data_IF_276413528346
#
_entry.id   IF_276413528346
#
_cell.length_a   1.000
_cell.length_b   1.000
_cell.length_c   1.000
_cell.angle_alpha   90.00
_cell.angle_beta   90.00
_cell.angle_gamma   90.00
#
_symmetry.space_group_name_H-M   'P 1'
#
loop_
_entity.id
_entity.type
_entity.pdbx_description
1 polymer ?
#
# COMPACT_ATOMS: atom_id res chain seq x y z
N UNK A 1 -9.46 25.53 33.44
CA UNK A 1 -9.91 24.70 32.94
C UNK A 1 -9.23 25.21 31.59
N UNK A 2 -8.29 25.13 30.36
CA UNK A 2 -7.82 24.88 29.11
C UNK A 2 -8.27 23.88 28.46
N UNK A 3 -9.36 24.12 27.47
CA UNK A 3 -10.31 22.97 27.43
C UNK A 3 -10.94 21.92 28.31
N UNK A 4 -11.46 21.32 28.07
CA UNK A 4 -12.39 19.93 29.00
C UNK A 4 -11.39 19.77 29.75
N UNK A 5 -10.23 19.65 30.21
CA UNK A 5 -8.76 18.94 31.00
C UNK A 5 -9.43 19.95 32.19
N UNK A 6 -9.13 18.80 33.56
CA UNK A 6 -8.63 19.20 34.79
C UNK A 6 -7.27 19.47 34.80
N UNK A 7 -6.65 20.84 34.88
CA UNK A 7 -5.23 21.07 35.14
C UNK A 7 -4.68 20.98 36.79
N UNK A 8 -3.75 20.58 37.01
CA UNK A 8 -2.76 20.44 37.90
C UNK A 8 -1.45 21.00 38.31
N UNK A 9 -1.53 22.07 38.68
CA UNK A 9 0.19 22.50 38.25
C UNK A 9 1.25 23.52 39.33
N UNK A 10 2.27 23.60 39.13
CA UNK A 10 2.83 24.28 40.48
C UNK A 10 3.61 25.27 39.36
N UNK A 11 4.39 26.42 39.97
CA UNK A 11 5.69 27.74 39.20
C UNK A 11 5.46 28.64 39.21
N UNK A 12 6.69 28.86 38.80
CA UNK A 12 6.77 30.34 39.60
C UNK A 12 6.91 31.35 38.11
N UNK A 13 5.98 32.46 38.62
CA UNK A 13 5.91 33.31 37.46
C UNK A 13 5.93 34.88 37.92
N UNK A 14 6.46 36.03 37.61
CA UNK A 14 7.01 37.35 37.63
C UNK A 14 5.55 37.84 38.66
N UNK A 15 5.97 38.77 39.05
CA UNK A 15 5.36 39.96 39.73
C UNK A 15 3.80 40.07 39.36
N UNK A 16 2.42 39.43 40.03
CA UNK A 16 1.04 39.59 39.51
C UNK A 16 0.81 41.15 38.97
N UNK A 17 1.66 42.65 39.65
CA UNK A 17 1.66 43.87 39.25
C UNK A 17 1.51 43.81 37.90
N UNK A 18 2.77 43.30 37.30
CA UNK A 18 3.40 43.02 35.53
C UNK A 18 2.40 42.36 34.53
N UNK A 19 1.47 42.11 35.58
CA UNK A 19 0.65 41.32 34.81
C UNK A 19 -0.65 41.71 33.47
N UNK A 20 -0.16 43.14 33.63
CA UNK A 20 -1.23 43.89 33.26
C UNK A 20 -0.47 44.94 32.29
N UNK A 21 0.96 44.55 32.42
CA UNK A 21 2.21 45.91 31.73
C UNK A 21 1.78 45.49 30.25
N UNK A 22 1.85 45.99 29.17
CA UNK A 22 2.80 45.50 28.02
C UNK A 22 3.84 45.60 27.64
N UNK A 23 4.60 44.91 26.86
CA UNK A 23 5.80 44.91 26.83
C UNK A 23 7.27 44.56 28.04
N UNK A 24 6.61 43.86 28.77
CA UNK A 24 7.22 43.32 29.36
C UNK A 24 7.78 42.16 29.83
N UNK A 25 9.17 41.36 29.60
CA UNK A 25 9.32 40.12 29.70
C UNK A 25 8.81 39.34 31.10
N UNK A 26 7.79 38.85 30.97
CA UNK A 26 7.48 38.25 32.02
C UNK A 26 7.75 36.81 32.18
N UNK A 27 8.87 36.57 33.19
CA UNK A 27 9.72 35.18 33.39
C UNK A 27 8.38 34.10 33.68
N UNK A 28 8.46 33.08 33.27
CA UNK A 28 7.20 32.13 33.30
C UNK A 28 8.27 30.43 33.70
N UNK A 29 7.64 29.86 34.71
CA UNK A 29 8.58 28.26 34.93
C UNK A 29 7.70 27.53 35.45
N UNK A 30 6.49 26.63 35.31
CA UNK A 30 5.64 25.97 35.88
C UNK A 30 5.66 24.46 35.08
N UNK A 31 5.79 23.27 35.95
CA UNK A 31 5.44 21.68 35.71
C UNK A 31 3.42 21.36 35.99
N UNK A 32 2.97 21.13 35.22
CA UNK A 32 1.84 21.02 34.72
C UNK A 32 1.24 19.80 34.27
N UNK A 33 0.00 18.93 35.06
CA UNK A 33 -0.64 17.64 34.43
C UNK A 33 -2.19 17.68 34.14
N UNK A 34 -2.24 17.54 33.00
CA UNK A 34 -3.78 17.39 32.22
C UNK A 34 -3.76 16.14 31.70
N UNK A 35 -4.87 15.46 32.82
CA UNK A 35 -4.89 13.72 32.35
C UNK A 35 -3.28 12.99 32.87
N UNK A 36 -3.16 12.35 30.98
CA UNK A 36 -2.08 11.80 31.10
C UNK A 36 -1.36 12.51 30.60
N UNK A 37 -1.20 13.76 30.29
CA UNK A 37 0.01 14.55 29.53
C UNK A 37 0.31 15.58 30.61
N UNK A 38 1.60 15.33 31.47
CA UNK A 38 2.36 16.45 31.59
C UNK A 38 3.09 17.24 30.46
N UNK A 39 3.44 18.59 31.39
CA UNK A 39 3.91 19.48 30.65
C UNK A 39 4.81 20.18 31.63
N UNK A 40 6.19 20.38 31.39
CA UNK A 40 7.21 21.19 31.43
C UNK A 40 7.51 22.63 30.80
N UNK A 41 7.41 24.08 31.35
CA UNK A 41 7.48 25.18 30.81
C UNK A 41 8.70 25.97 31.29
N UNK A 42 9.36 26.55 30.68
CA UNK A 42 10.13 27.90 31.16
C UNK A 42 10.89 28.91 29.82
N UNK A 43 10.38 29.95 29.88
CA UNK A 43 10.63 31.03 29.13
C UNK A 43 10.13 32.30 29.44
N UNK A 44 9.65 33.22 28.66
CA UNK A 44 9.22 34.51 28.56
C UNK A 44 7.53 34.79 28.07
N UNK A 45 7.19 35.49 28.07
CA UNK A 45 5.84 35.54 28.20
C UNK A 45 5.73 37.43 27.56
N UNK A 46 6.22 37.68 26.62
CA UNK A 46 6.36 39.92 26.43
C UNK A 46 4.47 40.12 26.57
N UNK A 47 3.55 39.51 26.37
CA UNK A 47 2.32 40.10 26.85
C UNK A 47 1.34 38.62 27.84
N UNK A 48 1.67 38.57 29.21
CA UNK A 48 0.96 37.63 29.78
C UNK A 48 -0.78 37.89 29.56
N UNK A 49 -1.27 38.80 29.93
CA UNK A 49 -3.06 38.75 30.12
C UNK A 49 -3.48 38.40 28.56
N UNK A 50 -2.76 38.41 27.13
CA UNK A 50 -2.78 38.02 26.12
C UNK A 50 -2.25 37.19 25.67
N UNK A 51 -1.51 36.42 26.25
CA UNK A 51 -1.15 34.62 26.16
C UNK A 51 -0.26 34.82 25.11
N UNK A 52 -0.02 36.15 24.37
CA UNK A 52 1.20 36.49 23.12
C UNK A 52 2.38 36.71 23.25
N UNK A 53 3.19 36.50 22.28
CA UNK A 53 4.41 37.01 22.94
C UNK A 53 5.41 35.78 23.31
N UNK A 54 5.11 34.64 22.96
CA UNK A 54 5.16 33.34 23.81
C UNK A 54 6.74 33.26 23.15
N UNK A 55 7.90 32.75 24.06
CA UNK A 55 9.55 32.24 23.74
C UNK A 55 9.45 31.20 24.78
N UNK A 56 9.02 30.11 24.33
CA UNK A 56 8.84 28.96 25.77
C UNK A 56 9.59 28.20 25.39
N UNK A 57 10.42 27.37 26.19
CA UNK A 57 11.22 25.99 26.18
C UNK A 57 9.77 25.08 26.29
N UNK A 58 9.16 23.85 25.98
CA UNK A 58 8.55 23.21 26.34
C UNK A 58 8.90 21.70 26.36
N UNK A 59 8.31 21.13 27.42
CA UNK A 59 8.74 19.53 27.61
C UNK A 59 7.01 18.85 27.62
N UNK A 60 6.77 18.06 26.47
CA UNK A 60 5.60 17.34 26.77
C UNK A 60 5.65 16.09 27.13
N UNK A 61 5.00 14.98 27.78
CA UNK A 61 4.98 13.56 28.28
C UNK A 61 3.74 13.34 27.87
N UNK A 62 3.35 11.81 28.01
CA UNK A 62 2.00 11.47 27.96
C UNK A 62 1.85 10.02 27.31
N UNK A 63 0.79 9.38 28.07
CA UNK A 63 0.55 8.15 27.28
C UNK A 63 0.23 7.76 25.94
N UNK A 64 -0.27 9.05 25.35
CA UNK A 64 -1.08 9.00 23.84
C UNK A 64 -0.84 10.32 23.35
N UNK A 65 -0.28 10.68 21.65
CA UNK A 65 -0.73 11.53 21.55
C UNK A 65 -1.68 12.48 21.05
N UNK A 66 -2.86 11.00 21.12
CA UNK A 66 -4.32 11.67 21.08
C UNK A 66 -4.79 12.62 22.20
N UNK A 67 -4.44 12.22 23.73
CA UNK A 67 -4.53 12.92 24.79
C UNK A 67 -4.42 14.31 24.40
N UNK A 68 -3.34 14.73 23.60
CA UNK A 68 -3.46 16.64 23.06
C UNK A 68 -4.22 16.98 23.05
N UNK A 69 -5.55 16.35 22.03
CA UNK A 69 -6.07 17.06 21.81
C UNK A 69 -7.17 17.98 22.90
N UNK A 70 -7.49 17.07 23.89
CA UNK A 70 -8.05 18.15 25.11
C UNK A 70 -7.82 19.26 25.60
N UNK A 71 -6.05 19.56 25.27
CA UNK A 71 -5.41 20.38 25.58
C UNK A 71 -5.12 22.00 24.43
N UNK A 72 -5.04 21.44 23.18
CA UNK A 72 -4.41 22.31 22.58
C UNK A 72 -5.55 22.23 21.11
N UNK A 73 -6.41 21.23 21.26
CA UNK A 73 -7.62 21.33 19.87
C UNK A 73 -7.21 20.55 18.81
N UNK A 74 -5.41 19.99 18.65
CA UNK A 74 -4.80 19.15 17.48
C UNK A 74 -5.41 17.84 17.52
N UNK A 75 -5.70 17.08 16.70
CA UNK A 75 -6.15 16.17 15.54
C UNK A 75 -5.11 14.94 15.71
N UNK A 76 -4.45 14.44 16.22
CA UNK A 76 -3.41 13.62 16.55
C UNK A 76 -3.46 12.33 16.68
N UNK A 77 -2.60 11.04 16.11
CA UNK A 77 -3.04 9.70 16.05
C UNK A 77 -2.72 9.18 17.76
N UNK A 78 -3.64 8.40 18.29
CA UNK A 78 -3.66 7.35 19.39
C UNK A 78 -1.60 6.55 19.37
N UNK A 79 -1.51 7.53 19.77
CA UNK A 79 -0.08 6.04 19.75
C UNK A 79 0.55 5.72 21.01
N UNK A 80 1.97 4.89 21.41
CA UNK A 80 2.14 4.58 22.17
C UNK A 80 2.52 6.00 23.57
N UNK A 81 3.26 5.84 24.62
CA UNK A 81 4.03 6.86 25.06
C UNK A 81 4.65 7.97 24.65
N UNK A 82 4.52 9.10 24.73
CA UNK A 82 5.94 9.73 23.89
C UNK A 82 6.08 11.15 24.54
N UNK A 83 7.04 11.67 24.08
CA UNK A 83 8.29 12.55 24.77
C UNK A 83 8.49 13.58 23.90
N UNK A 84 7.97 15.17 24.09
CA UNK A 84 8.73 16.07 22.90
C UNK A 84 9.42 16.95 24.14
N UNK A 85 10.34 17.82 23.73
CA UNK A 85 11.12 19.07 23.65
C UNK A 85 11.04 19.89 22.66
N UNK A 86 11.16 21.23 22.82
CA UNK A 86 11.22 22.21 21.31
C UNK A 86 11.08 23.37 22.26
N UNK A 87 10.87 24.81 21.48
CA UNK A 87 10.74 25.81 21.62
C UNK A 87 9.32 26.25 20.70
N UNK A 88 8.26 27.10 21.46
CA UNK A 88 7.25 27.41 21.63
C UNK A 88 7.36 28.87 21.56
N UNK A 89 6.66 29.66 20.31
CA UNK A 89 6.92 30.58 19.82
C UNK A 89 5.65 31.19 19.39
N UNK A 90 5.14 32.03 19.69
CA UNK A 90 3.85 33.13 18.89
C UNK A 90 2.24 33.34 20.23
N UNK A 91 1.63 32.84 19.86
CA UNK A 91 -0.09 33.52 20.60
C UNK A 91 -0.79 32.25 20.77
N UNK A 92 -1.41 32.32 22.16
CA UNK A 92 -2.30 30.66 22.50
C UNK A 92 -3.59 32.06 22.91
N UNK A 93 -4.36 33.11 21.87
CA UNK A 93 -5.42 33.88 22.09
C UNK A 93 -6.15 32.99 21.88
N UNK A 94 -7.65 32.39 22.71
CA UNK A 94 -8.54 31.70 22.35
C UNK A 94 -8.84 32.11 20.94
N UNK A 95 -9.70 31.13 19.97
CA UNK A 95 -9.82 32.18 18.83
C UNK A 95 -9.00 32.22 17.08
N UNK A 96 -7.30 32.54 17.97
CA UNK A 96 -6.53 33.47 17.40
C UNK A 96 -5.24 32.99 17.04
N UNK A 97 -5.31 31.38 17.96
CA UNK A 97 -4.12 30.93 18.26
C UNK A 97 -3.20 30.97 17.19
N UNK A 98 -1.98 31.88 17.15
CA UNK A 98 -1.11 31.05 15.54
C UNK A 98 0.45 30.70 16.72
N UNK A 99 0.81 29.74 16.49
CA UNK A 99 1.80 29.32 17.16
C UNK A 99 3.15 28.36 16.34
N UNK A 100 4.50 28.46 16.62
CA UNK A 100 5.45 27.64 15.87
C UNK A 100 5.78 27.03 17.27
N UNK A 101 6.10 25.67 16.80
CA UNK A 101 7.12 24.60 18.08
C UNK A 101 8.41 24.24 16.78
N UNK A 102 9.12 24.55 17.35
CA UNK A 102 10.28 24.63 16.74
C UNK A 102 11.35 23.95 17.46
N UNK A 103 12.54 23.50 16.70
CA UNK A 103 13.27 22.49 16.60
C UNK A 103 13.37 21.72 17.37
N UNK A 104 12.01 20.73 17.64
CA UNK A 104 11.52 20.37 18.42
C UNK A 104 12.03 18.52 18.41
N UNK A 105 12.59 17.76 19.22
CA UNK A 105 13.25 16.58 19.29
C UNK A 105 12.00 15.77 20.25
N UNK A 106 12.21 14.36 19.64
CA UNK A 106 11.21 13.91 21.00
C UNK A 106 11.02 12.11 20.30
N UNK A 107 10.03 11.27 21.05
CA UNK A 107 10.00 10.37 20.82
C UNK A 107 8.81 9.99 20.89
N UNK A 108 8.20 8.55 20.33
CA UNK A 108 7.01 7.87 20.31
C UNK A 108 7.31 6.59 20.33
N UNK A 109 6.90 6.31 21.06
CA UNK A 109 7.20 4.86 21.53
C UNK A 109 8.77 4.48 21.40
N UNK A 110 8.85 3.48 20.40
CA UNK A 110 10.05 3.34 20.06
C UNK A 110 10.96 4.47 18.35
N UNK A 111 10.31 5.23 18.10
CA UNK A 111 10.53 5.42 17.12
C UNK A 111 11.17 7.32 17.44
N UNK A 112 12.06 8.03 16.98
CA UNK A 112 12.39 9.36 16.98
C UNK A 112 11.64 10.08 15.94
N UNK A 113 11.41 11.10 16.60
CA UNK A 113 10.57 12.48 15.58
C UNK A 113 11.40 13.82 15.84
N UNK A 114 11.74 14.67 14.98
CA UNK A 114 12.77 15.77 15.34
C UNK A 114 11.59 16.60 14.08
N UNK A 115 11.75 17.69 13.97
CA UNK A 115 10.85 18.95 13.22
C UNK A 115 10.62 20.60 13.73
N UNK A 116 9.92 20.76 12.79
CA UNK A 116 9.03 22.28 12.94
C UNK A 116 7.95 22.20 12.81
N UNK A 117 6.62 22.35 13.58
CA UNK A 117 5.58 22.86 13.16
C UNK A 117 4.79 24.08 13.64
N UNK A 118 3.67 24.68 12.88
CA UNK A 118 3.18 25.83 12.97
C UNK A 118 1.52 25.47 12.72
N UNK A 119 1.03 26.10 14.29
CA UNK A 119 -0.32 26.20 13.94
C UNK A 119 -1.04 27.39 13.73
N UNK A 120 -1.95 27.50 13.07
CA UNK A 120 -2.83 28.85 12.96
C UNK A 120 -3.99 28.37 13.13
N UNK A 121 -5.30 29.10 14.53
CA UNK A 121 -6.69 28.75 14.42
C UNK A 121 -7.36 29.41 13.18
N UNK A 122 -8.38 29.32 12.90
CA UNK A 122 -9.09 30.32 12.00
C UNK A 122 -10.33 29.33 11.50
N UNK A 123 -11.39 30.24 10.76
CA UNK A 123 -12.23 30.20 10.38
C UNK A 123 -12.03 29.32 8.99
N UNK A 124 -12.83 28.15 8.56
CA UNK A 124 -13.60 27.28 9.12
C UNK A 124 -12.86 26.20 10.24
N UNK A 125 -11.94 26.40 10.24
CA UNK A 125 -11.15 25.13 10.63
C UNK A 125 -9.60 25.72 11.08
N UNK A 126 -8.73 25.51 12.06
CA UNK A 126 -7.47 25.62 12.31
C UNK A 126 -6.69 24.55 11.09
N UNK A 127 -5.17 25.54 11.11
CA UNK A 127 -4.39 24.54 10.03
C UNK A 127 -2.99 24.24 10.69
N UNK A 128 -2.64 23.16 10.61
CA UNK A 128 -1.19 22.45 11.39
C UNK A 128 -0.76 22.29 9.76
N UNK A 129 0.61 22.78 10.19
CA UNK A 129 1.54 22.93 9.03
C UNK A 129 2.92 22.60 9.56
N UNK A 130 4.33 21.95 8.70
CA UNK A 130 5.54 21.62 8.97
C UNK A 130 6.11 20.62 8.15
N UNK A 131 7.26 19.91 8.86
CA UNK A 131 8.17 19.20 8.75
C UNK A 131 8.42 18.56 9.55
N UNK A 132 8.46 17.53 9.62
CA UNK A 132 9.05 16.16 10.61
C UNK A 132 9.75 15.06 9.76
N UNK A 133 10.62 14.98 10.90
CA UNK A 133 11.58 13.74 9.97
C UNK A 133 11.98 12.68 11.42
N UNK A 134 12.88 11.48 11.11
CA UNK A 134 12.67 10.29 12.03
C UNK A 134 13.99 9.80 11.08
N UNK A 135 14.63 9.20 12.22
CA UNK A 135 16.21 8.74 11.68
C UNK A 135 15.01 6.72 11.48
N UNK A 136 14.64 6.81 12.92
CA UNK A 136 13.84 5.13 12.99
C UNK A 136 12.19 5.57 13.21
N UNK A 137 11.94 5.31 12.64
CA UNK A 137 10.15 4.83 12.44
C UNK A 137 9.54 3.22 12.21
N UNK A 138 8.72 3.44 13.60
CA UNK A 138 7.86 2.53 13.55
C UNK A 138 6.81 2.30 13.23
N UNK A 139 5.87 1.78 12.35
CA UNK A 139 4.65 2.15 11.76
C UNK A 139 3.44 1.77 13.39
N UNK A 140 3.71 0.70 13.87
CA UNK A 140 2.87 0.65 14.98
C UNK A 140 3.76 1.58 16.12
N UNK A 141 4.41 2.47 15.83
CA UNK A 141 4.00 3.57 16.72
C UNK A 141 2.88 4.78 16.21
N UNK A 142 2.91 4.92 15.27
CA UNK A 142 2.09 5.80 14.45
C UNK A 142 0.46 5.36 15.05
N UNK A 143 0.32 4.52 15.81
CA UNK A 143 -1.18 3.49 15.76
C UNK A 143 -1.99 3.44 14.36
N UNK A 144 -3.53 3.06 14.07
CA UNK A 144 -4.33 2.66 13.10
C UNK A 144 -4.67 3.98 12.44
N UNK A 145 -3.38 5.04 12.36
CA UNK A 145 -3.90 6.12 11.23
C UNK A 145 -3.91 5.40 9.62
N UNK A 146 -3.35 4.41 9.51
CA UNK A 146 -3.32 4.06 8.03
C UNK A 146 -4.18 1.94 7.88
N UNK A 147 -4.98 2.36 8.72
CA UNK A 147 -5.47 0.65 8.55
C UNK A 147 -4.44 -0.23 9.35
N UNK A 148 -3.41 -0.07 10.17
CA UNK A 148 -2.11 -0.90 10.18
C UNK A 148 -3.31 -1.43 11.84
N UNK A 149 -4.16 -2.66 11.53
CA UNK A 149 -4.56 -3.31 12.82
C UNK A 149 -3.41 -3.34 13.89
N UNK A 150 -3.28 -3.23 14.98
CA UNK A 150 -2.75 -3.25 16.22
C UNK A 150 -1.76 -4.83 16.15
N UNK A 151 -1.28 -5.70 16.46
CA UNK A 151 -0.29 -7.26 16.32
C UNK A 151 -0.90 -7.68 17.21
N UNK A 152 -2.12 -7.55 17.77
CA UNK A 152 -3.08 -8.48 18.34
C UNK A 152 -4.08 -9.30 17.82
N UNK A 153 -4.03 -9.29 16.16
CA UNK A 153 -4.76 -9.17 15.05
C UNK A 153 -4.23 -9.96 14.01
N UNK A 154 -2.95 -10.23 13.90
CA UNK A 154 -2.40 -10.85 12.87
C UNK A 154 -2.40 -12.23 12.83
N UNK A 155 -3.19 -13.14 14.15
CA UNK A 155 -4.16 -14.28 13.79
C UNK A 155 -4.90 -13.98 12.46
N UNK A 156 -4.54 -14.52 11.25
CA UNK A 156 -6.05 -15.03 10.24
C UNK A 156 -6.83 -14.51 10.43
N UNK A 157 -7.43 -13.45 9.71
CA UNK A 157 -8.76 -13.15 9.79
C UNK A 157 -9.05 -14.03 10.22
N UNK A 158 -10.54 -14.33 10.89
CA UNK A 158 -11.86 -15.21 10.65
C UNK A 158 -12.39 -15.21 9.37
N UNK A 159 -11.85 -16.47 9.15
CA UNK A 159 -12.24 -16.56 7.54
C UNK A 159 -11.06 -16.81 6.53
N UNK A 160 -9.67 -16.80 6.79
CA UNK A 160 -8.81 -16.65 5.97
C UNK A 160 -8.39 -15.71 4.85
N UNK A 161 -8.97 -14.64 5.03
CA UNK A 161 -8.63 -13.32 4.29
C UNK A 161 -7.18 -13.22 4.19
N UNK A 162 -6.53 -12.62 3.55
CA UNK A 162 -5.21 -11.60 3.25
C UNK A 162 -5.12 -10.18 3.59
N UNK A 163 -6.18 -9.53 2.91
CA UNK A 163 -6.24 -8.15 2.37
C UNK A 163 -6.21 -7.55 4.04
N UNK A 164 -5.60 -6.22 4.32
CA UNK A 164 -6.53 -6.00 5.46
C UNK A 164 -7.30 -5.47 5.50
N UNK A 165 -8.23 -5.45 6.17
CA UNK A 165 -9.86 -5.00 6.46
C UNK A 165 -9.78 -3.97 7.74
N UNK A 166 -9.25 -3.06 8.41
CA UNK A 166 -8.93 -2.16 9.32
C UNK A 166 -9.81 -1.12 8.66
N UNK A 167 -10.72 -0.36 9.38
CA UNK A 167 -11.21 0.66 8.76
C UNK A 167 -10.28 1.72 8.48
N UNK A 168 -10.32 3.07 8.16
CA UNK A 168 -9.86 3.72 8.06
C UNK A 168 -9.92 4.82 8.91
N UNK A 169 -9.25 5.36 10.19
CA UNK A 169 -9.62 6.43 10.53
C UNK A 169 -10.04 7.63 10.25
N UNK A 170 -11.20 7.82 9.49
CA UNK A 170 -11.93 9.43 8.96
C UNK A 170 -12.49 10.07 10.05
N UNK A 171 -12.72 10.03 11.02
CA UNK A 171 -13.66 10.94 11.80
C UNK A 171 -13.38 12.41 12.41
N UNK A 172 -12.00 12.37 12.20
CA UNK A 172 -11.93 13.90 12.65
C UNK A 172 -11.00 14.84 10.86
N UNK A 173 -11.03 13.79 10.33
CA UNK A 173 -10.55 14.89 8.96
C UNK A 173 -11.15 15.84 9.11
N UNK A 174 -12.36 16.60 9.63
CA UNK A 174 -12.81 18.06 9.00
C UNK A 174 -12.97 18.36 10.38
N UNK A 175 -11.65 18.13 11.41
CA UNK A 175 -12.09 19.41 12.56
C UNK A 175 -10.54 19.88 12.25
N UNK A 176 -9.49 19.54 11.53
CA UNK A 176 -8.55 20.30 11.08
C UNK A 176 -7.92 20.17 9.68
N UNK A 177 -7.36 21.34 9.32
CA UNK A 177 -6.71 21.31 7.76
C UNK A 177 -4.99 20.90 8.21
N UNK A 178 -4.01 20.18 7.06
CA UNK A 178 -3.33 19.66 7.76
C UNK A 178 -2.08 19.88 6.53
N UNK A 179 -0.96 20.61 6.10
CA UNK A 179 0.04 20.64 5.65
C UNK A 179 1.26 20.24 6.01
N UNK A 180 1.52 18.68 5.79
CA UNK A 180 2.74 18.28 6.70
C UNK A 180 3.54 17.36 5.39
N UNK A 181 4.95 17.76 5.85
CA UNK A 181 6.30 16.81 5.08
C UNK A 181 6.48 16.04 5.77
N UNK A 182 6.22 14.98 5.91
CA UNK A 182 7.34 13.69 6.82
C UNK A 182 9.03 13.01 5.83
N UNK A 183 9.93 12.86 6.76
CA UNK A 183 10.94 12.26 5.59
C UNK A 183 11.40 11.19 7.09
N UNK A 184 11.78 9.69 6.81
CA UNK A 184 11.81 9.08 7.57
C UNK A 184 12.89 7.86 6.96
N UNK A 185 14.56 7.76 7.29
CA UNK A 185 15.05 7.08 6.99
C UNK A 185 14.92 5.56 6.77
N UNK A 186 14.79 5.24 7.97
CA UNK A 186 14.39 3.48 7.92
C UNK A 186 12.83 3.48 8.67
N UNK A 187 12.01 3.05 8.09
CA UNK A 187 10.38 2.66 8.65
C UNK A 187 10.51 0.78 8.61
N UNK A 188 10.34 0.71 10.26
CA UNK A 188 9.95 -0.82 10.50
C UNK A 188 8.90 -0.96 10.17
N UNK A 189 8.57 -2.63 9.85
CA UNK A 189 7.01 -3.07 9.90
C UNK A 189 7.15 -4.29 10.98
N UNK A 190 6.56 -4.66 11.70
CA UNK A 190 6.28 -5.93 12.43
C UNK A 190 6.13 -7.17 11.00
N UNK A 191 7.25 -8.27 11.22
CA UNK A 191 7.02 -9.36 10.36
C UNK A 191 6.86 -8.98 8.46
N UNK A 192 8.02 -7.78 8.62
CA UNK A 192 7.78 -7.53 7.04
C UNK A 192 9.48 -6.34 6.59
N UNK A 193 9.98 -6.51 5.68
CA UNK A 193 11.00 -6.08 4.75
C UNK A 193 10.46 -4.51 5.25
N UNK A 194 12.10 -3.47 5.99
CA UNK A 194 11.81 -2.24 6.29
C UNK A 194 11.26 -1.52 5.02
N UNK A 195 11.06 -0.45 5.02
CA UNK A 195 10.63 0.69 4.33
C UNK A 195 12.18 1.96 4.17
N UNK A 196 12.78 2.17 3.25
CA UNK A 196 13.95 2.58 3.30
C UNK A 196 13.50 4.37 2.95
N UNK A 197 14.18 5.33 3.15
CA UNK A 197 13.95 6.78 2.57
C UNK A 197 12.31 7.05 2.52
N UNK A 198 11.52 7.08 3.51
CA UNK A 198 10.37 7.68 3.07
C UNK A 198 10.36 8.79 3.08
N UNK A 199 9.12 9.67 1.83
CA UNK A 199 9.31 11.13 2.25
C UNK A 199 7.54 11.10 1.60
N UNK A 200 7.01 11.66 2.29
CA UNK A 200 5.52 11.99 1.57
C UNK A 200 5.47 13.68 2.51
N UNK A 201 4.56 13.85 1.43
CA UNK A 201 3.65 15.54 1.54
C UNK A 201 2.41 14.79 1.53
N UNK A 202 1.77 15.42 3.16
CA UNK A 202 -0.08 14.98 3.59
C UNK A 202 -0.34 16.08 3.30
N UNK A 203 -1.07 16.23 2.64
CA UNK A 203 -2.82 17.40 2.62
C UNK A 203 -3.63 17.27 2.97
N UNK A 204 -4.00 17.38 4.04
CA UNK A 204 -5.60 17.32 4.42
C UNK A 204 -6.29 18.56 4.50
N UNK A 205 -7.03 18.55 3.48
CA UNK A 205 -8.33 19.71 3.24
C UNK A 205 -9.44 19.40 3.15
N UNK A 206 -10.40 19.99 3.69
CA UNK A 206 -12.01 19.54 3.55
C UNK A 206 -12.37 18.03 3.34
N UNK A 207 -11.66 17.29 4.71
CA UNK A 207 -11.98 15.95 4.92
C UNK A 207 -11.20 15.21 3.33
N UNK A 208 -10.68 15.54 2.78
CA UNK A 208 -9.48 14.74 1.62
C UNK A 208 -8.40 14.99 1.88
N UNK A 209 -7.42 13.53 2.38
CA UNK A 209 -6.10 13.48 2.50
C UNK A 209 -5.44 13.47 1.26
N UNK A 210 -4.67 13.67 1.09
CA UNK A 210 -3.44 13.63 -0.62
C UNK A 210 -2.89 13.26 0.32
N UNK A 211 -1.88 12.46 -0.32
CA UNK A 211 -0.36 12.39 -0.09
C UNK A 211 0.19 12.54 -1.67
N UNK A 212 1.29 13.53 -1.91
CA UNK A 212 1.34 13.36 -2.94
C UNK A 212 2.88 14.54 -3.24
N UNK A 213 3.92 14.35 -2.81
CA UNK A 213 4.50 12.56 -3.70
C UNK A 213 4.46 11.92 -2.15
N UNK A 214 3.94 10.41 -2.42
CA UNK A 214 4.34 9.18 -1.52
C UNK A 214 5.76 8.81 -2.08
N UNK A 215 6.95 8.67 -1.36
CA UNK A 215 8.07 7.94 -2.17
C UNK A 215 8.71 7.03 -1.26
N UNK A 216 9.17 5.78 -1.14
CA UNK A 216 9.59 4.99 -0.40
C UNK A 216 10.89 3.77 -0.98
N UNK A 217 11.65 3.56 -0.46
CA UNK A 217 12.49 2.32 -0.76
C UNK A 217 11.89 0.82 0.06
N UNK A 218 12.12 0.34 -0.71
CA UNK A 218 11.85 -1.11 -0.57
C UNK A 218 12.55 -2.30 -1.35
N UNK A 219 12.88 -3.48 -0.78
CA UNK A 219 13.35 -4.55 -1.70
C UNK A 219 14.88 -3.88 -2.44
N UNK A 220 15.57 -2.97 -2.32
CA UNK A 220 16.32 -2.36 -2.93
C UNK A 220 15.74 -1.84 -4.62
N UNK A 221 14.35 -1.55 -4.55
CA UNK A 221 13.62 -0.79 -5.23
C UNK A 221 13.30 0.98 -4.46
N UNK A 222 12.54 1.03 -5.97
CA UNK A 222 11.82 2.63 -5.61
C UNK A 222 10.52 2.96 -5.39
N UNK A 223 9.46 3.01 -5.21
CA UNK A 223 7.90 3.70 -5.06
C UNK A 223 7.71 4.57 -4.98
N UNK A 224 6.95 5.01 -6.63
CA UNK A 224 6.40 6.23 -5.74
C UNK A 224 5.21 6.08 -6.37
N UNK A 225 4.18 6.91 -5.46
CA UNK A 225 2.78 7.14 -5.29
C UNK A 225 1.83 8.42 -4.95
N UNK A 226 1.04 8.56 -5.94
CA UNK A 226 0.08 9.62 -5.28
C UNK A 226 -1.34 8.44 -5.29
N UNK A 227 -2.16 8.94 -3.77
CA UNK A 227 -2.83 8.70 -3.18
C UNK A 227 -4.09 9.50 -2.37
N UNK A 228 -5.14 9.36 -3.04
CA UNK A 228 -6.27 10.67 -2.79
C UNK A 228 -7.65 9.89 -2.12
N UNK A 229 -7.36 10.32 -0.68
CA UNK A 229 -8.55 9.56 0.05
C UNK A 229 -9.57 10.90 0.57
N UNK A 230 -10.64 10.23 0.06
CA UNK A 230 -12.12 11.55 -0.06
C UNK A 230 -12.91 11.23 1.09
N UNK A 231 -13.05 11.50 2.44
CA UNK A 231 -14.19 10.94 3.01
C UNK A 231 -15.47 11.64 3.14
N UNK A 232 -15.48 12.84 2.57
CA UNK A 232 -16.88 13.42 2.41
C UNK A 232 -17.81 12.85 2.50
N UNK A 233 -17.98 11.54 1.61
CA UNK A 233 -18.57 10.71 1.37
C UNK A 233 -18.66 9.01 2.37
N UNK A 234 -19.11 8.35 2.15
CA UNK A 234 -19.42 6.92 2.64
C UNK A 234 -20.20 5.84 1.93
N UNK A 235 -19.20 4.88 1.55
CA UNK A 235 -17.93 4.93 1.89
C UNK A 235 -17.12 5.62 0.91
N UNK A 236 -15.55 5.84 1.50
CA UNK A 236 -14.27 6.88 0.91
C UNK A 236 -14.55 6.59 -0.19
N UNK A 237 -14.03 7.41 -1.06
CA UNK A 237 -13.33 7.19 -2.34
C UNK A 237 -11.87 6.99 -2.24
N UNK A 238 -11.11 6.33 -2.96
CA UNK A 238 -9.59 5.90 -2.82
C UNK A 238 -9.10 6.47 -4.14
N UNK A 239 -8.38 7.34 -4.56
CA UNK A 239 -7.68 7.23 -5.98
C UNK A 239 -6.22 6.33 -5.62
N UNK A 240 -5.32 5.92 -6.35
CA UNK A 240 -4.12 5.19 -6.30
C UNK A 240 -3.26 5.55 -7.42
N UNK A 241 -2.51 6.31 -8.02
CA UNK A 241 -1.61 5.79 -8.91
C UNK A 241 -0.05 5.61 -8.36
N UNK A 242 0.18 4.24 -8.57
CA UNK A 242 1.41 3.90 -8.20
C UNK A 242 2.56 3.71 -9.08
N UNK A 243 3.92 4.14 -9.02
CA UNK A 243 4.98 3.12 -10.04
C UNK A 243 6.42 2.43 -9.08
N UNK A 244 6.44 1.86 -9.72
CA UNK A 244 7.55 0.83 -8.87
C UNK A 244 8.62 0.56 -9.83
N UNK A 245 9.79 0.82 -9.56
CA UNK A 245 10.74 1.01 -9.94
C UNK A 245 12.36 -0.23 -10.32
N UNK A 246 12.64 -0.87 -10.30
CA UNK A 246 13.92 -2.44 -10.06
C UNK A 246 13.87 -2.84 -8.78
N UNK A 247 12.27 -3.07 -8.36
CA UNK A 247 12.36 -3.74 -6.99
C UNK A 247 12.86 -5.42 -7.01
N UNK A 248 13.79 -5.77 -6.22
CA UNK A 248 15.01 -7.04 -6.17
C UNK A 248 13.66 -7.98 -5.85
N UNK A 249 12.84 -9.21 -6.37
CA UNK A 249 11.87 -10.05 -6.24
C UNK A 249 12.81 -10.81 -4.98
N UNK A 250 13.93 -11.15 -5.33
CA UNK A 250 14.59 -11.80 -4.19
C UNK A 250 14.70 -11.44 -3.13
N UNK A 251 14.90 -9.87 -2.38
CA UNK A 251 14.88 -9.50 -1.16
C UNK A 251 13.23 -9.15 -1.01
N UNK A 252 12.74 -9.65 -1.36
CA UNK A 252 11.27 -9.68 -0.48
C UNK A 252 10.79 -10.80 0.07
N UNK A 253 11.72 -11.97 -0.28
CA UNK A 253 11.78 -13.72 0.47
C UNK A 253 12.96 -13.57 1.33
N UNK A 254 13.45 -13.02 1.91
CA UNK A 254 14.87 -13.59 2.62
C UNK A 254 15.28 -14.39 3.51
N UNK A 255 13.90 -14.94 3.97
CA UNK A 255 14.27 -15.96 4.77
C UNK A 255 14.07 -17.76 3.74
N UNK A 256 13.70 -17.48 2.24
CA UNK A 256 14.16 -18.35 1.54
C UNK A 256 15.52 -18.75 0.78
N UNK A 257 16.38 -19.46 1.13
CA UNK A 257 17.96 -19.53 0.78
C UNK A 257 17.80 -19.39 -0.77
N UNK A 258 16.97 -19.82 -1.07
CA UNK A 258 16.83 -20.00 -2.90
C UNK A 258 17.01 -18.87 -3.61
N UNK A 259 16.08 -17.90 -3.27
CA UNK A 259 16.15 -16.28 -3.50
C UNK A 259 17.45 -16.11 -3.27
N UNK A 260 18.38 -15.83 -2.95
CA UNK A 260 19.40 -15.81 -3.04
C UNK A 260 20.35 -15.49 -4.41
N UNK A 261 20.23 -16.06 -5.16
CA UNK A 261 20.16 -16.53 -7.02
C UNK A 261 19.05 -15.68 -7.28
N UNK A 262 19.10 -14.54 -8.24
CA UNK A 262 18.88 -13.28 -8.54
C UNK A 262 17.17 -13.69 -9.40
N UNK A 263 15.94 -13.59 -8.34
CA UNK A 263 14.61 -13.45 -9.36
C UNK A 263 14.06 -12.61 -9.88
N UNK A 264 15.28 -11.70 -10.87
CA UNK A 264 14.68 -10.50 -11.49
C UNK A 264 14.57 -9.11 -10.60
N UNK A 265 14.36 -8.43 -11.67
CA UNK A 265 13.99 -6.97 -11.45
C UNK A 265 12.53 -6.64 -11.49
N UNK A 266 11.47 -6.33 -10.66
CA UNK A 266 10.33 -6.14 -11.11
C UNK A 266 10.16 -4.65 -11.22
N UNK A 267 9.48 -3.82 -12.38
CA UNK A 267 9.03 -2.69 -12.45
C UNK A 267 7.63 -2.64 -12.99
N UNK A 268 7.07 -1.84 -12.38
CA UNK A 268 5.82 -1.50 -13.08
C UNK A 268 4.60 -0.25 -12.63
N UNK A 269 3.22 -0.65 -13.38
CA UNK A 269 2.56 1.10 -13.02
C UNK A 269 1.32 0.60 -12.55
N UNK A 270 0.66 1.43 -11.86
CA UNK A 270 -0.95 0.89 -11.40
C UNK A 270 -1.52 1.93 -11.28
N UNK A 271 -2.89 2.25 -11.76
CA UNK A 271 -3.59 3.19 -11.50
C UNK A 271 -5.19 3.01 -11.16
N UNK A 272 -5.67 2.99 -10.11
CA UNK A 272 -7.20 2.41 -9.33
C UNK A 272 -7.64 3.19 -8.92
N UNK A 273 -9.23 3.41 -9.01
CA UNK A 273 -9.94 4.53 -8.14
C UNK A 273 -11.15 3.09 -7.53
N UNK A 274 -11.48 3.20 -6.26
CA UNK A 274 -12.27 2.72 -6.04
C UNK A 274 -13.16 3.04 -4.64
N UNK A 275 -14.00 2.30 -3.86
CA UNK A 275 -14.72 2.88 -2.86
C UNK A 275 -14.42 2.00 -1.37
N UNK A 276 -14.42 2.61 -0.34
CA UNK A 276 -14.57 1.24 0.91
C UNK A 276 -13.77 1.95 1.67
N UNK A 277 -14.25 1.41 2.75
CA UNK A 277 -13.63 2.22 4.49
C UNK A 277 -12.41 1.38 4.88
N UNK A 278 -11.99 0.28 4.08
CA UNK A 278 -10.97 -0.76 4.34
C UNK A 278 -9.87 -0.70 2.93
N UNK A 279 -8.41 -1.01 3.04
CA UNK A 279 -7.77 -1.66 1.89
C UNK A 279 -8.66 -2.63 1.36
N UNK A 280 -9.08 -3.79 1.94
CA UNK A 280 -9.85 -4.67 1.68
C UNK A 280 -11.18 -4.73 0.40
N UNK A 281 -12.19 -3.43 1.03
CA UNK A 281 -13.16 -2.80 0.54
C UNK A 281 -13.05 -1.87 -1.05
N UNK A 282 -12.05 -1.03 -0.32
CA UNK A 282 -11.01 -0.33 -1.49
C UNK A 282 -11.21 -0.96 -2.91
N UNK A 283 -10.36 -1.80 -2.84
CA UNK A 283 -9.46 -2.92 -3.50
C UNK A 283 -11.04 -3.55 -3.83
N UNK A 284 -11.43 -4.30 -3.70
CA UNK A 284 -13.08 -5.24 -4.01
C UNK A 284 -13.94 -4.27 -4.58
N UNK A 285 -13.86 -2.69 -4.86
CA UNK A 285 -14.70 -2.04 -5.67
C UNK A 285 -13.60 -1.12 -6.83
N UNK A 286 -12.39 -1.58 -6.39
CA UNK A 286 -11.93 -0.48 -7.56
C UNK A 286 -11.67 -0.79 -8.76
N UNK A 287 -11.44 -0.35 -9.74
CA UNK A 287 -11.33 -0.11 -11.39
C UNK A 287 -10.11 0.85 -12.32
N UNK A 288 -9.57 0.12 -13.06
CA UNK A 288 -8.28 1.13 -13.50
C UNK A 288 -7.59 -0.29 -14.48
N UNK A 289 -6.29 -0.09 -14.40
CA UNK A 289 -4.99 -1.05 -14.75
C UNK A 289 -4.46 -1.20 -14.14
N UNK A 290 -3.24 -1.62 -14.33
CA UNK A 290 -1.90 -2.45 -13.54
C UNK A 290 -1.24 -3.26 -14.36
N UNK A 291 -0.26 -2.73 -14.76
CA UNK A 291 0.80 -3.25 -15.21
C UNK A 291 2.40 -3.82 -14.97
N UNK A 292 2.89 -4.42 -14.57
CA UNK A 292 3.74 -5.18 -13.84
C UNK A 292 5.09 -5.90 -15.53
N UNK A 293 6.19 -6.23 -15.33
CA UNK A 293 7.48 -6.70 -15.76
C UNK A 293 8.20 -7.11 -15.00
N UNK A 294 8.85 -8.29 -15.19
CA UNK A 294 10.17 -8.88 -14.74
C UNK A 294 11.20 -8.89 -15.87
N UNK A 295 12.13 -8.35 -15.53
CA UNK A 295 13.34 -8.73 -16.30
C UNK A 295 14.65 -9.44 -15.29
N UNK A 296 15.93 -9.42 -15.82
CA UNK A 296 16.89 -9.89 -15.98
C UNK A 296 17.39 -10.90 -14.67
N UNK A 297 15.88 -12.21 -14.41
CA UNK A 297 15.97 -12.89 -13.39
C UNK A 297 16.32 -14.37 -13.96
N UNK A 298 16.75 -14.93 -12.47
CA UNK A 298 16.80 -17.03 -12.43
C UNK A 298 15.47 -17.46 -11.82
N UNK A 299 15.20 -18.50 -12.54
CA UNK A 299 14.67 -19.10 -11.44
C UNK A 299 15.09 -20.53 -11.11
N UNK A 300 15.26 -20.97 -10.08
CA UNK A 300 15.92 -21.53 -9.51
C UNK A 300 14.83 -23.41 -9.83
N UNK A 301 15.16 -23.77 -10.13
CA UNK A 301 14.11 -25.33 -9.89
C UNK A 301 13.49 -26.08 -8.67
N UNK A 302 14.80 -25.46 -7.58
CA UNK A 302 13.52 -25.94 -6.05
C UNK A 302 12.66 -24.86 -5.90
N UNK A 303 12.87 -23.77 -6.15
CA UNK A 303 12.06 -22.91 -6.23
C UNK A 303 10.62 -23.22 -7.07
N UNK A 304 10.49 -23.52 -8.64
CA UNK A 304 9.90 -23.90 -9.07
C UNK A 304 8.99 -25.02 -8.21
N UNK A 305 9.76 -25.86 -7.96
CA UNK A 305 9.37 -27.09 -7.45
C UNK A 305 8.28 -26.80 -6.40
N UNK A 306 8.90 -25.86 -5.36
CA UNK A 306 8.19 -25.48 -4.26
C UNK A 306 7.07 -24.59 -3.93
N UNK A 307 7.03 -23.81 -5.27
CA UNK A 307 5.48 -23.11 -5.45
C UNK A 307 4.99 -24.29 -6.44
N UNK A 308 5.18 -25.46 -6.93
CA UNK A 308 4.21 -26.22 -7.66
C UNK A 308 3.91 -27.39 -6.70
N UNK A 309 3.79 -27.10 -5.13
CA UNK A 309 3.52 -28.06 -4.11
C UNK A 309 2.41 -29.10 -4.67
N UNK A 310 1.49 -28.35 -5.36
CA UNK A 310 0.41 -30.06 -5.68
C UNK A 310 0.42 -30.19 -6.78
N UNK A 311 1.19 -29.88 -7.78
CA UNK A 311 1.80 -30.40 -9.43
C UNK A 311 2.33 -31.34 -9.31
N UNK A 312 3.01 -31.54 -8.34
CA UNK A 312 4.33 -32.86 -8.54
C UNK A 312 5.81 -32.19 -9.31
N UNK A 313 6.98 -32.99 -9.24
CA UNK A 313 8.21 -32.52 -9.65
C UNK A 313 8.30 -33.11 -11.05
N UNK A 314 7.19 -33.94 -11.20
CA UNK A 314 7.61 -34.53 -13.03
C UNK A 314 7.20 -33.72 -13.96
N UNK A 315 5.93 -32.20 -13.20
CA UNK A 315 5.16 -31.42 -14.33
C UNK A 315 6.44 -30.47 -14.42
N UNK A 316 6.85 -29.74 -13.25
CA UNK A 316 8.30 -28.44 -13.41
C UNK A 316 9.30 -29.34 -14.19
N UNK A 317 10.00 -30.70 -13.98
CA UNK A 317 10.98 -31.32 -14.86
C UNK A 317 10.77 -31.48 -15.93
N UNK A 318 9.76 -31.79 -16.29
CA UNK A 318 9.26 -31.73 -17.78
C UNK A 318 8.54 -30.35 -18.97
N UNK A 319 8.97 -29.27 -17.86
CA UNK A 319 8.72 -28.29 -18.05
C UNK A 319 9.78 -27.10 -18.46
N UNK A 320 10.75 -27.34 -17.80
CA UNK A 320 11.91 -26.40 -17.36
C UNK A 320 13.27 -27.53 -17.60
N UNK A 321 13.26 -28.75 -17.92
CA UNK A 321 14.35 -29.37 -18.45
C UNK A 321 15.11 -29.89 -16.96
N UNK A 322 16.10 -30.37 -17.27
CA UNK A 322 16.82 -30.83 -16.07
C UNK A 322 18.01 -30.06 -15.65
N UNK A 323 17.89 -28.67 -16.13
CA UNK A 323 18.98 -27.45 -15.57
C UNK A 323 18.91 -26.91 -14.42
N UNK A 324 19.36 -26.88 -13.36
CA UNK A 324 19.57 -26.56 -12.00
C UNK A 324 18.87 -24.92 -11.83
N UNK A 325 19.48 -24.36 -12.80
CA UNK A 325 18.93 -22.58 -13.08
C UNK A 325 17.78 -22.92 -14.45
N UNK A 326 16.73 -21.58 -14.35
CA UNK A 326 16.34 -21.48 -15.93
C UNK A 326 16.47 -19.99 -15.63
N UNK A 327 16.81 -19.81 -16.81
CA UNK A 327 17.01 -17.80 -17.00
C UNK A 327 15.47 -17.31 -17.70
N UNK A 328 14.92 -16.31 -17.16
CA UNK A 328 14.22 -15.32 -16.83
C UNK A 328 14.33 -14.56 -18.31
N UNK A 329 13.80 -14.59 -19.21
CA UNK A 329 13.93 -13.64 -20.15
C UNK A 329 13.04 -11.87 -19.98
N UNK A 330 11.91 -12.00 -19.44
CA UNK A 330 10.54 -11.61 -19.30
C UNK A 330 9.74 -12.17 -18.99
N UNK A 331 8.64 -11.05 -17.83
CA UNK A 331 7.73 -11.48 -17.61
C UNK A 331 6.98 -10.23 -17.54
N UNK A 332 5.24 -10.58 -17.96
CA UNK A 332 4.59 -9.48 -17.89
C UNK A 332 3.15 -9.89 -17.98
N UNK A 333 2.89 -8.67 -17.15
CA UNK A 333 1.42 -8.81 -16.75
C UNK A 333 0.65 -7.38 -16.93
N UNK A 334 -0.16 -7.62 -17.91
CA UNK A 334 -1.25 -6.41 -17.88
C UNK A 334 -2.26 -6.78 -17.50
N UNK A 335 -2.82 -5.99 -16.55
CA UNK A 335 -4.36 -6.49 -15.86
C UNK A 335 -4.96 -4.71 -15.94
N UNK A 336 -6.65 -5.09 -16.53
CA UNK A 336 -7.70 -4.67 -16.28
C UNK A 336 -8.30 -4.97 -14.89
N UNK A 337 -8.81 -3.94 -14.62
CA UNK A 337 -9.25 -4.14 -13.04
C UNK A 337 -10.75 -3.50 -13.21
N UNK A 338 -12.30 -4.37 -12.71
CA UNK A 338 -13.33 -3.54 -12.65
C UNK A 338 -13.79 -3.94 -11.67
N UNK A 339 -14.81 -2.98 -11.16
CA UNK A 339 -15.26 -4.02 -9.65
C UNK A 339 -15.02 -4.65 -8.80
N UNK A 340 -13.35 -4.23 -8.72
CA UNK A 340 -12.36 -5.68 -7.86
C UNK A 340 -12.38 -6.65 -8.22
N UNK A 341 -12.85 -6.76 -9.68
CA UNK A 341 -11.92 -8.25 -10.78
C UNK A 341 -10.94 -7.75 -11.82
N UNK A 342 -9.82 -8.29 -11.58
CA UNK A 342 -8.54 -7.95 -11.84
C UNK A 342 -8.82 -9.25 -13.54
N UNK A 343 -8.67 -8.63 -14.68
CA UNK A 343 -8.66 -9.49 -16.00
C UNK A 343 -7.54 -9.78 -16.58
N UNK A 344 -6.81 -10.25 -17.10
CA UNK A 344 -5.35 -10.69 -17.28
C UNK A 344 -5.53 -10.21 -18.95
N UNK A 345 -5.23 -9.26 -19.01
CA UNK A 345 -4.84 -9.13 -21.10
C UNK A 345 -3.87 -9.34 -21.58
N UNK A 346 -2.97 -9.17 -20.89
CA UNK A 346 -1.55 -9.95 -21.37
C UNK A 346 -0.71 -10.66 -19.80
N UNK A 347 -0.79 -12.00 -20.14
CA UNK A 347 0.00 -12.49 -19.09
C UNK A 347 1.29 -13.14 -20.09
N UNK A 348 2.54 -12.81 -19.75
CA UNK A 348 3.39 -13.62 -20.71
C UNK A 348 4.82 -13.73 -19.04
N UNK A 349 5.28 -14.87 -19.59
CA UNK A 349 6.73 -15.19 -19.36
C UNK A 349 7.57 -16.29 -20.16
N UNK A 350 8.58 -15.77 -20.76
CA UNK A 350 9.77 -16.05 -21.37
C UNK A 350 10.81 -16.78 -20.73
N UNK A 351 11.25 -17.68 -20.88
CA UNK A 351 12.45 -18.41 -20.19
C UNK A 351 13.38 -18.69 -21.57
N UNK A 352 14.75 -19.18 -21.07
CA UNK A 352 15.44 -20.09 -22.07
C UNK A 352 15.28 -21.32 -22.62
N UNK A 353 13.81 -21.62 -21.58
CA UNK A 353 13.21 -23.01 -21.81
C UNK A 353 11.67 -23.20 -22.34
N UNK A 354 11.12 -22.07 -21.99
CA UNK A 354 9.83 -22.43 -22.45
C UNK A 354 9.17 -20.98 -22.05
N UNK A 355 8.04 -20.72 -22.69
CA UNK A 355 7.45 -19.74 -22.99
C UNK A 355 5.50 -19.92 -22.19
N UNK A 356 5.15 -19.18 -21.24
CA UNK A 356 3.97 -19.07 -20.17
C UNK A 356 3.24 -18.37 -20.55
N UNK A 357 1.84 -18.64 -21.00
CA UNK A 357 0.67 -17.49 -21.06
C UNK A 357 -0.02 -17.61 -20.40
N UNK A 358 -0.48 -16.45 -19.41
CA UNK A 358 -1.41 -16.70 -18.21
C UNK A 358 -2.53 -15.86 -18.67
N UNK A 359 -3.78 -16.30 -18.40
CA UNK A 359 -5.00 -15.62 -18.32
C UNK A 359 -6.00 -15.96 -17.56
N UNK A 360 -6.97 -15.09 -17.44
CA UNK A 360 -8.14 -15.42 -16.15
C UNK A 360 -8.50 -14.61 -15.24
N UNK A 361 -8.86 -14.31 -14.04
CA UNK A 361 -9.25 -13.08 -13.37
C UNK A 361 -8.61 -13.41 -11.30
N UNK A 362 -8.61 -12.49 -11.16
CA UNK A 362 -8.27 -12.05 -9.64
C UNK A 362 -9.22 -11.24 -9.49
N UNK A 363 -10.24 -11.81 -8.38
CA UNK A 363 -11.32 -11.00 -7.49
C UNK A 363 -11.00 -11.13 -6.15
N UNK A 364 -11.16 -9.43 -5.72
CA UNK A 364 -10.00 -8.59 -5.36
C UNK A 364 -11.07 -8.97 -3.94
N UNK A 365 -12.50 -8.61 -4.43
CA UNK A 365 -13.53 -8.46 -3.12
C UNK A 365 -13.48 -9.62 -2.44
N UNK A 366 -13.62 -11.08 -3.37
CA UNK A 366 -13.72 -12.33 -2.67
C UNK A 366 -12.38 -12.99 -1.99
N UNK A 367 -11.41 -12.34 -2.70
CA UNK A 367 -9.78 -12.87 -2.65
C UNK A 367 -9.64 -13.78 -3.28
N UNK A 368 -10.35 -14.50 -4.62
CA UNK A 368 -10.06 -15.80 -5.50
C UNK A 368 -9.54 -15.48 -6.33
N UNK A 369 -8.75 -16.26 -6.71
CA UNK A 369 -8.11 -16.90 -8.03
C UNK A 369 -8.70 -17.71 -8.91
N UNK A 370 -8.57 -17.40 -10.58
CA UNK A 370 -8.87 -17.88 -11.42
C UNK A 370 -8.50 -17.80 -12.52
N UNK A 371 -6.66 -18.44 -12.79
CA UNK A 371 -6.04 -18.14 -13.58
C UNK A 371 -5.67 -19.73 -14.14
N UNK A 372 -5.55 -19.35 -15.47
CA UNK A 372 -4.78 -20.57 -16.84
C UNK A 372 -3.67 -20.22 -17.12
N UNK A 373 -3.13 -21.36 -17.15
CA UNK A 373 -1.34 -21.45 -17.48
C UNK A 373 -1.68 -22.52 -18.33
N UNK A 374 -0.87 -21.41 -19.49
CA UNK A 374 -0.46 -22.63 -21.06
C UNK A 374 1.09 -22.01 -21.26
N UNK A 375 1.76 -23.81 -21.17
CA UNK A 375 3.38 -23.55 -20.88
C UNK A 375 3.33 -24.15 -22.74
N UNK A 376 4.57 -23.25 -23.35
CA UNK A 376 5.05 -23.36 -24.87
C UNK A 376 6.51 -24.01 -24.34
N UNK A 377 6.69 -24.99 -24.36
CA UNK A 377 8.27 -25.65 -24.25
C UNK A 377 8.72 -25.34 -25.81
N UNK A 378 10.41 -24.34 -25.31
CA UNK A 378 10.90 -24.09 -26.53
C UNK A 378 12.01 -25.52 -27.19
N UNK A 379 12.47 -26.61 -25.98
CA UNK A 379 12.89 -27.72 -26.39
C UNK A 379 12.30 -28.71 -26.84
N UNK A 380 13.06 -29.19 -28.47
CA UNK A 380 12.61 -30.22 -29.14
C UNK A 380 12.59 -31.69 -27.83
N UNK A 381 11.40 -31.70 -27.46
CA UNK A 381 11.35 -33.25 -26.66
C UNK A 381 10.11 -34.02 -27.01
N UNK A 382 10.59 -35.41 -27.61
CA UNK A 382 9.31 -36.08 -27.98
C UNK A 382 7.95 -36.29 -27.03
N UNK A 383 7.95 -35.52 -25.78
CA UNK A 383 7.07 -36.32 -24.48
C UNK A 383 6.81 -34.42 -24.20
N UNK A 384 6.84 -33.24 -24.83
CA UNK A 384 6.80 -32.13 -24.22
C UNK A 384 4.72 -32.13 -23.97
N UNK A 385 5.12 -32.22 -22.38
CA UNK A 385 3.40 -31.66 -21.80
C UNK A 385 3.42 -30.05 -21.76
N UNK A 386 2.23 -29.75 -23.21
CA UNK A 386 1.31 -29.09 -22.98
C UNK A 386 0.33 -28.97 -22.24
N UNK A 387 0.25 -29.48 -21.17
CA UNK A 387 -1.25 -29.65 -20.58
C UNK A 387 -1.14 -28.23 -19.40
N UNK A 388 -2.37 -27.91 -20.11
CA UNK A 388 -2.77 -26.61 -19.05
C UNK A 388 -2.85 -26.46 -17.40
N UNK A 389 -2.05 -25.66 -16.81
CA UNK A 389 -2.56 -25.70 -15.59
C UNK A 389 -3.47 -24.94 -15.07
N UNK A 390 -3.90 -24.56 -13.96
CA UNK A 390 -4.62 -23.57 -13.60
C UNK A 390 -3.97 -23.11 -12.12
N UNK A 391 -4.92 -21.87 -11.45
CA UNK A 391 -4.15 -21.57 -10.22
C UNK A 391 -5.51 -20.98 -10.01
N UNK A 392 -5.89 -21.89 -9.17
CA UNK A 392 -7.64 -21.59 -8.70
C UNK A 392 -7.67 -21.45 -6.59
N UNK A 393 -9.05 -21.08 -6.17
CA UNK A 393 -9.08 -20.99 -4.75
C UNK A 393 -8.79 -19.44 -3.78
N UNK A 394 -8.71 -19.66 -2.92
CA UNK A 394 -8.64 -18.65 -2.13
C UNK A 394 -7.22 -17.83 -2.08
N UNK A 395 -6.56 -16.32 -1.61
CA UNK A 395 -5.45 -15.40 -1.52
C UNK A 395 -4.25 -16.48 -0.84
N UNK A 396 -5.03 -16.97 0.49
CA UNK A 396 -4.60 -17.19 1.40
C UNK A 396 -4.04 -18.90 1.01
N UNK A 397 -4.86 -19.77 0.12
CA UNK A 397 -5.12 -20.90 0.04
C UNK A 397 -4.92 -21.38 -1.00
N UNK A 398 -3.93 -20.70 -2.62
CA UNK A 398 -4.26 -21.35 -3.95
C UNK A 398 -3.95 -22.77 -4.20
N UNK A 399 -5.18 -23.46 -5.04
CA UNK A 399 -4.85 -24.72 -5.37
C UNK A 399 -4.34 -24.42 -6.60
N UNK A 400 -3.53 -25.10 -6.96
CA UNK A 400 -2.44 -25.33 -8.40
C UNK A 400 -2.85 -26.94 -9.17
N UNK A 401 -3.17 -27.10 -10.24
CA UNK A 401 -3.18 -28.22 -10.39
C UNK A 401 -3.50 -28.10 -12.41
N UNK A 402 -3.37 -29.37 -12.70
CA UNK A 402 -3.55 -29.77 -14.51
C UNK A 402 -4.94 -29.83 -15.08
N UNK A 403 -5.22 -28.88 -16.07
CA UNK A 403 -6.57 -29.05 -16.65
C UNK A 403 -6.68 -30.97 -16.75
N UNK A 404 -7.87 -31.90 -16.47
CA UNK A 404 -7.93 -33.02 -17.09
C UNK A 404 -8.42 -32.87 -18.43
N UNK A 405 -9.34 -32.21 -18.66
CA UNK A 405 -9.89 -32.28 -20.30
C UNK A 405 -9.09 -32.59 -21.36
N UNK A 406 -8.12 -31.34 -21.42
CA UNK A 406 -7.00 -31.81 -22.98
C UNK A 406 -6.51 -32.72 -22.43
N UNK A 407 -6.35 -33.72 -21.50
CA UNK A 407 -5.44 -34.62 -21.28
C UNK A 407 -6.32 -36.28 -21.60
N UNK A 408 -7.77 -35.87 -21.07
CA UNK A 408 -8.93 -37.37 -21.42
C UNK A 408 -7.85 -36.96 -23.05
N UNK A 409 -8.65 -35.84 -23.74
CA UNK A 409 -8.89 -35.78 -24.94
C UNK A 409 -7.89 -36.52 -25.86
N UNK A 410 -6.39 -36.03 -25.42
CA UNK A 410 -5.38 -36.33 -26.17
C UNK A 410 -5.06 -38.04 -25.92
N UNK A 411 -5.07 -38.73 -24.58
CA UNK A 411 -5.35 -39.83 -24.51
C UNK A 411 -6.13 -40.22 -25.18
N UNK A 412 -7.13 -39.96 -25.48
CA UNK A 412 -8.64 -41.25 -26.60
C UNK A 412 -7.97 -40.25 -27.61
N UNK A 413 -7.49 -39.43 -28.20
CA UNK A 413 -6.74 -39.16 -29.71
C UNK A 413 -5.52 -39.92 -29.67
N UNK A 414 -4.81 -40.56 -28.93
CA UNK A 414 -3.66 -41.35 -28.94
C UNK A 414 -3.84 -42.52 -29.34
N UNK A 415 -4.87 -43.21 -28.27
CA UNK A 415 -5.66 -44.44 -27.95
C UNK A 415 -5.87 -44.61 -29.73
N UNK A 416 -6.42 -43.57 -30.13
CA UNK A 416 -7.40 -44.36 -31.47
C UNK A 416 -6.67 -43.98 -32.82
N UNK A 417 -5.73 -43.18 -32.53
CA UNK A 417 -4.81 -43.12 -33.73
C UNK A 417 -3.82 -44.27 -33.67
N UNK A 418 -3.52 -44.68 -32.44
CA UNK A 418 -2.37 -46.03 -32.15
C UNK A 418 -3.28 -47.53 -32.93
N UNK A 419 -4.07 -47.35 -33.04
CA UNK A 419 -5.53 -48.36 -33.33
C UNK A 419 -5.69 -48.38 -35.25
N UNK A 420 -5.54 -47.06 -35.35
CA UNK A 420 -5.82 -46.85 -36.34
C UNK A 420 -4.46 -46.24 -37.42
N UNK A 421 -3.90 -45.94 -37.75
CA UNK A 421 -2.50 -45.89 -38.04
C UNK A 421 -1.41 -45.71 -37.23
N UNK A 422 -0.26 -46.47 -36.78
CA UNK A 422 0.86 -46.39 -36.21
C UNK A 422 1.57 -45.31 -37.05
N UNK A 423 1.60 -45.20 -38.74
CA UNK A 423 2.64 -44.15 -38.85
C UNK A 423 2.31 -42.88 -39.23
N UNK A 424 0.76 -42.40 -38.88
CA UNK A 424 0.45 -41.12 -39.37
C UNK A 424 0.55 -40.31 -37.96
N UNK A 425 1.21 -40.69 -36.58
CA UNK A 425 1.95 -40.45 -35.45
C UNK A 425 3.47 -39.63 -35.79
N UNK A 426 3.46 -39.88 -37.05
CA UNK A 426 5.01 -39.24 -37.42
C UNK A 426 4.94 -37.91 -38.28
N UNK A 427 3.63 -37.57 -38.65
CA UNK A 427 3.63 -36.76 -39.62
C UNK A 427 2.58 -35.55 -38.61
N UNK A 428 2.31 -35.44 -37.43
CA UNK A 428 1.94 -34.30 -37.13
C UNK A 428 2.93 -32.97 -37.29
N UNK A 429 2.84 -32.24 -37.54
CA UNK A 429 3.59 -30.65 -37.87
C UNK A 429 3.83 -30.43 -36.35
N UNK A 430 5.03 -30.50 -35.82
CA UNK A 430 5.33 -29.64 -34.48
C UNK A 430 6.09 -28.18 -34.67
N UNK A 431 5.20 -27.57 -35.01
CA UNK A 431 6.18 -26.03 -35.44
C UNK A 431 6.39 -25.40 -33.83
N UNK A 432 7.43 -25.66 -33.48
CA UNK A 432 8.70 -25.55 -32.27
C UNK A 432 8.53 -23.79 -33.07
N UNK A 433 8.07 -22.85 -31.96
CA UNK A 433 8.31 -21.42 -32.17
C UNK A 433 10.44 -21.59 -32.52
N UNK A 434 10.92 -20.28 -33.20
CA UNK A 434 12.18 -20.58 -33.31
C UNK A 434 12.68 -19.76 -31.62
N UNK A 435 13.58 -20.48 -31.53
CA UNK A 435 14.92 -19.28 -30.53
C UNK A 435 15.55 -18.26 -30.66
N UNK A 436 15.11 -17.65 -31.59
CA UNK A 436 15.35 -16.49 -31.46
C UNK A 436 14.59 -15.54 -30.94
N UNK A 437 13.98 -15.56 -29.68
CA UNK A 437 12.98 -15.15 -29.00
C UNK A 437 12.70 -13.75 -28.03
N UNK A 438 14.34 -12.77 -28.25
CA UNK A 438 14.60 -11.23 -27.47
C UNK A 438 13.88 -10.87 -28.35
N UNK A 439 13.04 -10.58 -29.58
CA UNK A 439 11.98 -10.32 -30.57
C UNK A 439 10.39 -10.50 -29.36
N UNK A 440 10.21 -11.47 -28.67
CA UNK A 440 8.68 -11.72 -28.25
C UNK A 440 9.22 -10.33 -26.73
N UNK A 441 10.05 -10.39 -26.26
CA UNK A 441 10.46 -9.27 -25.13
C UNK A 441 10.18 -8.11 -25.24
N UNK A 442 10.67 -7.47 -26.32
CA UNK A 442 11.33 -6.08 -27.05
C UNK A 442 9.51 -5.72 -26.96
N UNK A 443 8.46 -6.00 -27.59
CA UNK A 443 7.26 -5.06 -27.47
C UNK A 443 6.43 -5.66 -26.62
N UNK A 444 6.55 -6.80 -26.01
CA UNK A 444 5.81 -6.70 -24.25
C UNK A 444 6.32 -5.58 -23.25
N UNK A 445 7.56 -5.21 -23.07
CA UNK A 445 8.28 -4.52 -22.35
C UNK A 445 7.68 -3.09 -22.99
N UNK A 446 7.67 -2.96 -24.49
CA UNK A 446 7.49 -1.51 -24.72
C UNK A 446 5.59 -1.60 -24.42
N UNK A 447 5.05 -2.12 -24.83
CA UNK A 447 3.79 -2.22 -23.83
C UNK A 447 3.55 -1.87 -22.86
N UNK A 448 4.08 -2.51 -21.36
CA UNK A 448 3.84 -2.36 -20.54
C UNK A 448 4.83 -0.94 -20.05
N UNK A 449 5.70 -0.65 -20.27
CA UNK A 449 5.89 0.65 -19.92
C UNK A 449 5.55 2.21 -20.62
N UNK A 450 3.84 1.52 -21.35
CA UNK A 450 3.23 2.76 -21.51
C UNK A 450 2.51 3.22 -20.13
N UNK A 451 2.07 4.41 -20.45
CA UNK A 451 1.05 4.83 -19.15
C UNK A 451 -0.27 4.43 -18.92
N UNK A 452 -0.84 3.97 -17.36
CA UNK A 452 -1.94 3.36 -17.30
C UNK A 452 -2.69 4.26 -16.80
N UNK A 453 -3.79 4.00 -17.19
CA UNK A 453 -5.61 4.93 -17.16
C UNK A 453 -6.13 4.37 -15.98
N UNK A 454 -6.61 5.43 -15.11
CA UNK A 454 -6.98 5.48 -13.88
C UNK A 454 -8.81 5.04 -14.60
N UNK A 455 -9.58 3.94 -14.09
CA UNK A 455 -10.88 3.66 -14.51
C UNK A 455 -11.75 4.88 -14.21
N UNK A 456 -12.57 5.14 -14.77
CA UNK A 456 -13.78 5.72 -14.46
C UNK A 456 -14.46 4.94 -13.22
N UNK A 457 -14.85 5.67 -11.74
CA UNK A 457 -15.76 4.93 -10.90
C UNK A 457 -17.44 4.88 -11.47
N UNK A 458 -17.58 3.26 -11.76
CA UNK A 458 -19.27 3.41 -12.60
C UNK A 458 -20.17 4.41 -12.07
N UNK A 459 -20.62 5.37 -12.89
CA UNK A 459 -22.00 5.53 -12.69
C UNK A 459 -23.07 4.30 -12.49
N UNK A 460 -23.56 4.21 -11.71
CA UNK A 460 -24.45 2.97 -11.61
C UNK A 460 -25.43 2.92 -13.00
N UNK A 461 -25.51 1.87 -13.28
CA UNK A 461 -26.98 1.81 -14.86
C UNK A 461 -27.90 1.72 -14.20
N UNK A 462 -28.79 2.82 -14.71
CA UNK A 462 -30.14 2.99 -14.20
C UNK A 462 -30.89 1.90 -15.08
N UNK A 463 -31.49 1.01 -14.62
CA UNK A 463 -32.19 -0.18 -15.01
C UNK A 463 -32.55 0.36 -16.33
N UNK A 464 -32.36 0.20 -17.53
CA UNK A 464 -33.42 0.26 -18.68
C UNK A 464 -34.76 -0.62 -18.78
N UNK A 465 -35.92 -0.51 -17.96
CA UNK A 465 -36.89 -1.31 -17.89
C UNK A 465 -37.49 -1.52 -19.12
N UNK A 466 -37.04 -2.66 -19.94
CA UNK A 466 -37.74 -2.50 -21.01
C UNK A 466 -39.18 -3.13 -21.16
N UNK A 467 -39.63 -2.03 -21.32
CA UNK A 467 -41.77 -2.06 -21.88
C UNK A 467 -41.38 -2.05 -23.08
N UNK A 468 -41.52 -3.22 -24.19
CA UNK A 468 -42.27 -3.46 -24.95
C UNK A 468 -43.23 -4.11 -24.85
N UNK A 469 -44.40 -3.57 -24.73
CA UNK A 469 -45.70 -4.31 -25.16
C UNK A 469 -46.13 -4.03 -26.18
N UNK A 470 -46.68 -5.17 -27.21
CA UNK A 470 -47.15 -5.67 -28.33
C UNK A 470 -48.03 -4.68 -28.64
N UNK A 471 -48.49 -3.83 -29.14
CA UNK A 471 -49.10 -3.75 -30.10
C UNK A 471 -49.52 -4.63 -31.22
N UNK A 472 -50.53 -5.15 -31.40
CA UNK A 472 -51.17 -5.68 -32.14
C UNK A 472 -52.04 -4.81 -33.24
N UNK A 473 -52.02 -5.12 -34.29
CA UNK A 473 -53.23 -4.55 -34.95
C UNK A 473 -53.89 -5.17 -35.75
N UNK A 474 -55.32 -5.13 -34.97
CA UNK A 474 -56.36 -5.94 -35.65
C UNK A 474 -56.68 -4.98 -37.15
N UNK A 475 -56.55 -5.91 -38.26
CA UNK A 475 -57.97 -5.83 -39.75
C UNK A 475 -56.84 -6.17 -40.34
#
# INVERSE_FOLDING_TARGET
>A
TLGMARIEGQGKAGPVLTLRDKEVNYPLQFTAKAGSVETAVEGILANPGALSGMNLQVMLKGASMADLYALTGLVLPNTPAFQTKGQLQGSLQPGRAVWDYRDFTGTVGQSDLHGNLRFVSGAPRGKLSGSVTSRQLRLADLGPVLGTATTTSAKAGRGGKVLPDAPFATDRWNAMDMDLKFAGQRVVRQGSLPLEDLSVHALLSDAVLRLDPLHFGVAKGKIESKVVLDSRNTPLTVHMDTRVQNLRLASLFPEVELTKKSLGRLDGAMALNGKGNSVAQWLGTSSGEARLYVRDGTLSRELLNRAALNVGSIVVGKLFGDDKEVQLRCAVADLAVREGVATVRTGKLSTNEAIVDASGTIDMAHERLNLHIKPESLQWKFFSLRTPLYVRGSFANPDVGVEPGPLLLRAGAAIAAAVVAPAALALLPVTVPGADDDAQCAPLLAQATQPVKAGRAGKPESSRTSNQLAEHPTR
#
